data_IF_961593836147
#
_entry.id   IF_961593836147
#
_cell.length_a   1.000
_cell.length_b   1.000
_cell.length_c   1.000
_cell.angle_alpha   90.00
_cell.angle_beta   90.00
_cell.angle_gamma   90.00
#
_symmetry.space_group_name_H-M   'P 1'
#
loop_
_entity.id
_entity.type
_entity.pdbx_description
1 polymer ?
#
# COMPACT_ATOMS: atom_id res chain seq x y z
N UNK A 1 78.53 -35.33 -19.39
CA UNK A 1 77.31 -35.58 -18.16
C UNK A 1 76.24 -35.06 -18.35
N UNK A 2 75.09 -35.62 -18.19
CA UNK A 2 73.97 -35.48 -18.74
C UNK A 2 73.03 -34.75 -17.17
N UNK A 3 72.70 -33.65 -17.42
CA UNK A 3 71.38 -33.26 -16.48
C UNK A 3 70.08 -33.76 -17.08
N UNK A 4 69.23 -34.46 -16.82
CA UNK A 4 68.30 -34.71 -16.60
C UNK A 4 67.04 -33.61 -16.39
N UNK A 5 66.32 -32.68 -17.65
CA UNK A 5 65.41 -31.99 -17.36
C UNK A 5 64.13 -32.67 -16.61
N UNK A 6 63.38 -32.24 -15.47
CA UNK A 6 61.83 -33.18 -14.88
C UNK A 6 61.02 -31.72 -14.89
N UNK A 7 60.41 -32.01 -16.59
CA UNK A 7 59.25 -31.03 -16.36
C UNK A 7 58.28 -31.78 -15.72
N UNK A 8 58.04 -30.77 -14.56
CA UNK A 8 57.09 -30.97 -13.87
C UNK A 8 55.50 -30.20 -14.33
N UNK A 9 54.48 -31.05 -15.09
CA UNK A 9 53.58 -30.51 -15.51
C UNK A 9 52.43 -30.59 -14.60
N UNK A 10 52.36 -29.19 -13.47
CA UNK A 10 51.06 -28.66 -13.20
C UNK A 10 50.28 -28.05 -13.92
N UNK A 11 48.65 -29.30 -14.23
CA UNK A 11 47.92 -29.08 -14.23
C UNK A 11 47.05 -28.11 -13.31
N UNK A 12 46.78 -26.73 -13.61
CA UNK A 12 45.67 -26.12 -12.91
C UNK A 12 44.58 -26.33 -13.02
N UNK A 13 44.36 -26.89 -12.41
CA UNK A 13 42.54 -27.40 -12.11
C UNK A 13 42.03 -25.76 -11.70
N UNK A 14 41.09 -25.28 -12.85
CA UNK A 14 40.25 -23.85 -12.20
C UNK A 14 39.23 -24.68 -11.42
N UNK A 15 38.78 -24.41 -10.45
CA UNK A 15 38.14 -24.51 -9.87
C UNK A 15 36.69 -23.45 -9.46
N UNK A 16 36.03 -23.75 -10.77
CA UNK A 16 34.50 -22.44 -10.83
C UNK A 16 34.15 -22.41 -9.56
N UNK A 17 34.08 -21.84 -8.82
CA UNK A 17 33.29 -21.44 -7.58
C UNK A 17 32.26 -20.94 -8.54
N UNK A 18 31.32 -21.67 -8.63
CA UNK A 18 29.84 -20.72 -8.63
C UNK A 18 29.12 -20.69 -7.69
N UNK A 19 29.38 -19.35 -7.24
CA UNK A 19 28.56 -18.41 -6.33
C UNK A 19 26.78 -18.30 -6.68
N UNK A 20 26.25 -19.35 -5.75
CA UNK A 20 25.04 -19.24 -6.15
C UNK A 20 24.63 -18.07 -5.39
N UNK A 21 24.24 -16.62 -5.90
CA UNK A 21 23.88 -15.79 -5.41
C UNK A 21 22.71 -15.71 -5.28
N UNK A 22 21.73 -16.40 -4.28
CA UNK A 22 20.70 -16.72 -3.89
C UNK A 22 20.03 -14.78 -3.51
N UNK A 23 19.15 -14.61 -4.31
CA UNK A 23 18.39 -13.38 -3.88
C UNK A 23 17.89 -13.31 -3.06
N UNK A 24 18.60 -12.91 -1.85
CA UNK A 24 17.46 -13.03 -0.51
C UNK A 24 16.31 -12.18 -0.52
N UNK A 25 15.01 -12.25 -1.09
CA UNK A 25 13.94 -11.78 -1.37
C UNK A 25 13.65 -11.68 0.35
N UNK A 26 12.56 -10.46 0.40
CA UNK A 26 12.26 -10.39 1.87
C UNK A 26 10.70 -10.89 1.98
N UNK A 27 10.08 -11.86 2.69
CA UNK A 27 8.60 -12.38 2.37
C UNK A 27 7.73 -11.53 3.14
N UNK A 28 6.97 -10.95 2.46
CA UNK A 28 6.09 -10.33 3.20
C UNK A 28 4.76 -11.02 3.58
N UNK A 29 4.61 -11.27 5.09
CA UNK A 29 3.68 -12.48 5.42
C UNK A 29 2.53 -11.32 5.84
N UNK A 30 1.31 -11.61 5.46
CA UNK A 30 -0.38 -10.56 6.05
C UNK A 30 -0.76 -11.67 7.26
N UNK A 31 -0.94 -11.39 8.22
CA UNK A 31 -1.48 -12.37 9.21
C UNK A 31 -3.07 -11.12 9.28
N UNK A 32 -3.33 -10.07 9.47
CA UNK A 32 -4.51 -9.51 9.29
C UNK A 32 -4.50 -8.37 8.24
N UNK A 33 -5.59 -8.31 7.56
CA UNK A 33 -6.03 -6.93 6.61
C UNK A 33 -7.59 -6.47 6.54
N UNK A 34 -7.98 -6.01 7.37
CA UNK A 34 -9.39 -6.37 7.90
C UNK A 34 -9.68 -4.72 7.92
N UNK A 35 -11.08 -3.89 7.96
CA UNK A 35 -11.86 -2.86 8.56
C UNK A 35 -12.59 -3.49 9.76
N UNK A 36 -12.31 -3.40 10.72
CA UNK A 36 -12.49 -3.65 12.26
C UNK A 36 -13.16 -2.46 13.12
N UNK A 37 -14.03 -2.40 14.06
CA UNK A 37 -14.32 -1.29 14.47
C UNK A 37 -14.71 -0.16 14.11
N UNK A 38 -14.50 0.17 12.72
CA UNK A 38 -14.44 1.60 11.84
C UNK A 38 -13.30 1.97 11.64
N UNK A 39 -11.82 1.06 11.71
CA UNK A 39 -10.77 1.35 11.31
C UNK A 39 -9.96 0.15 10.45
N UNK A 40 -9.19 0.74 9.87
CA UNK A 40 -8.59 0.09 9.03
C UNK A 40 -7.33 -1.05 9.67
N UNK A 41 -6.93 -1.96 9.56
CA UNK A 41 -6.17 -2.84 10.66
C UNK A 41 -5.28 -3.54 9.37
N UNK A 42 -3.61 -3.53 9.58
CA UNK A 42 -2.98 -4.25 9.16
C UNK A 42 -2.12 -4.45 9.99
N UNK A 43 -2.00 -5.75 9.75
CA UNK A 43 -0.82 -7.07 11.00
C UNK A 43 0.25 -7.59 9.95
N UNK A 44 1.01 -7.15 10.25
CA UNK A 44 1.73 -8.80 9.28
C UNK A 44 3.71 -8.78 10.07
N UNK A 45 4.32 -10.02 8.79
CA UNK A 45 6.01 -10.02 9.66
C UNK A 45 6.58 -10.00 8.27
N UNK A 46 7.50 -9.02 7.83
CA UNK A 46 8.75 -9.43 7.01
C UNK A 46 9.35 -9.71 7.65
N UNK A 47 10.04 -11.53 6.53
CA UNK A 47 11.04 -12.42 6.40
C UNK A 47 12.38 -11.87 6.20
N UNK A 48 13.28 -11.90 7.09
CA UNK A 48 14.81 -11.39 6.22
C UNK A 48 14.44 -9.99 6.19
N UNK A 49 14.24 -8.95 6.79
CA UNK A 49 13.89 -7.59 6.20
C UNK A 49 15.57 -7.16 6.57
N UNK A 50 16.09 -6.75 5.37
CA UNK A 50 17.25 -5.96 4.80
C UNK A 50 16.83 -4.33 5.35
N UNK A 51 15.51 -3.96 5.49
CA UNK A 51 15.16 -2.68 6.04
C UNK A 51 13.72 -2.19 6.55
N UNK A 52 13.88 -2.64 8.01
CA UNK A 52 12.48 -2.24 9.05
C UNK A 52 11.63 -1.90 8.78
N UNK A 53 11.92 -0.86 7.98
CA UNK A 53 10.46 0.20 7.01
C UNK A 53 9.67 -0.78 6.58
N UNK A 54 8.27 -0.38 6.45
CA UNK A 54 7.52 -1.45 5.75
C UNK A 54 6.55 0.06 5.30
N UNK A 55 6.26 0.02 3.40
CA UNK A 55 5.71 1.05 3.37
C UNK A 55 4.29 1.09 2.55
N UNK A 56 3.05 1.09 3.36
CA UNK A 56 1.67 0.72 2.99
C UNK A 56 1.27 1.71 1.77
N UNK A 57 1.16 1.23 0.89
CA UNK A 57 0.24 2.27 0.07
C UNK A 57 -1.34 2.23 -0.03
N UNK A 58 -2.25 2.87 0.78
CA UNK A 58 -3.65 3.18 0.85
C UNK A 58 -4.04 3.21 -0.63
N UNK A 59 -3.72 4.63 -0.89
CA UNK A 59 -4.52 5.01 -1.71
C UNK A 59 -3.40 5.41 -3.25
N UNK A 60 -3.66 5.92 -4.35
CA UNK A 60 -2.45 6.23 -5.30
C UNK A 60 -1.70 7.51 -4.40
N UNK A 61 -2.38 8.20 -3.76
CA UNK A 61 -1.82 9.43 -3.04
C UNK A 61 -1.49 9.03 -1.98
N UNK A 62 -1.79 8.51 -1.31
CA UNK A 62 -1.60 8.36 0.32
C UNK A 62 -0.72 6.38 0.61
N UNK A 63 0.47 7.04 1.24
CA UNK A 63 1.66 5.77 1.78
C UNK A 63 2.04 6.32 2.84
N UNK A 64 1.95 5.18 3.91
CA UNK A 64 1.95 4.89 5.14
C UNK A 64 3.22 4.48 5.35
N UNK A 65 4.29 4.85 6.10
CA UNK A 65 5.45 4.56 6.25
C UNK A 65 5.64 3.61 7.64
N UNK A 66 5.57 2.62 8.00
CA UNK A 66 5.33 1.69 9.22
C UNK A 66 6.84 1.34 10.06
N UNK A 67 7.86 1.62 10.77
CA UNK A 67 8.58 1.37 11.40
C UNK A 67 8.18 -0.74 12.06
N UNK A 68 9.28 -1.06 11.42
CA UNK A 68 8.51 -2.98 11.96
C UNK A 68 9.15 -3.07 13.01
N UNK A 69 8.98 -4.35 13.73
CA UNK A 69 9.87 -5.08 15.06
C UNK A 69 11.94 -5.48 14.43
N UNK A 70 12.19 -5.39 15.57
CA UNK A 70 13.54 -6.51 15.22
C UNK A 70 13.45 -8.08 15.13
N UNK A 71 12.38 -8.22 15.04
CA UNK A 71 11.66 -9.73 14.89
C UNK A 71 10.64 -9.62 12.87
N UNK A 72 10.65 -8.14 12.25
CA UNK A 72 10.28 -8.19 10.74
C UNK A 72 8.61 -8.01 11.73
N UNK A 73 8.07 -8.16 12.98
CA UNK A 73 6.39 -7.38 12.68
C UNK A 73 6.35 -6.52 12.58
N UNK A 74 5.23 -5.89 11.60
CA UNK A 74 4.77 -4.77 12.15
C UNK A 74 3.26 -4.54 11.96
N UNK A 75 2.73 -3.20 12.22
CA UNK A 75 1.40 -3.29 13.22
C UNK A 75 0.90 -1.89 12.46
N UNK A 76 -0.50 -1.79 11.86
CA UNK A 76 -0.58 0.01 11.26
C UNK A 76 -2.12 -0.64 11.50
N UNK A 77 -2.73 0.70 12.25
CA UNK A 77 -3.87 1.42 12.77
C UNK A 77 -4.45 2.55 11.76
N UNK A 78 -5.53 2.66 11.04
CA UNK A 78 -6.08 3.97 10.69
C UNK A 78 -6.93 3.96 10.41
N UNK A 79 -7.91 5.26 10.53
CA UNK A 79 -9.22 5.72 9.81
C UNK A 79 -9.32 6.04 7.86
N UNK A 80 -8.51 5.66 7.51
CA UNK A 80 -7.98 5.78 6.19
C UNK A 80 -8.20 4.15 5.59
N UNK A 81 -9.68 4.44 4.27
CA UNK A 81 -9.87 3.24 3.68
C UNK A 81 -9.25 3.37 2.17
N UNK A 82 -8.98 2.25 1.71
CA UNK A 82 -8.42 1.90 0.10
C UNK A 82 -9.75 2.27 -0.35
N UNK A 83 -10.29 3.19 -1.81
CA UNK A 83 -11.43 2.82 -2.62
C UNK A 83 -11.15 1.62 -3.08
N UNK A 84 -10.13 1.05 -3.29
CA UNK A 84 -10.54 -0.21 -3.99
C UNK A 84 -10.52 -1.38 -3.40
N UNK A 85 -10.98 -1.46 -1.99
CA UNK A 85 -10.50 -2.42 -1.32
C UNK A 85 -9.21 -3.31 -1.46
N UNK A 86 -8.38 -2.37 -1.58
CA UNK A 86 -6.53 -3.00 -1.76
C UNK A 86 -5.53 -2.52 -1.34
N UNK A 87 -4.46 -2.98 -1.04
CA UNK A 87 -3.37 -1.78 -0.51
C UNK A 87 -2.55 -3.04 -1.06
N UNK A 88 -1.21 -1.99 -1.18
CA UNK A 88 0.34 -2.49 -1.41
C UNK A 88 1.35 -2.15 -0.46
N UNK A 89 1.72 -2.84 -0.04
CA UNK A 89 2.84 -3.39 1.34
C UNK A 89 4.41 -3.63 0.56
N UNK A 90 4.52 -2.92 0.99
CA UNK A 90 6.54 -2.63 0.34
C UNK A 90 7.22 -3.17 1.25
N UNK A 91 8.10 -3.88 0.98
CA UNK A 91 9.69 -3.74 1.93
C UNK A 91 10.88 -3.76 1.13
N UNK A 92 11.62 -2.93 0.98
CA UNK A 92 12.73 -2.82 0.58
C UNK A 92 11.93 -2.73 -1.43
N UNK A 93 12.70 -3.84 -1.86
CA UNK A 93 12.39 -4.03 -3.29
C UNK A 93 11.32 -5.12 -3.56
N UNK A 94 10.52 -5.81 -2.26
CA UNK A 94 9.35 -6.73 -2.39
C UNK A 94 8.18 -6.22 -2.20
N UNK A 95 7.17 -6.01 -3.33
CA UNK A 95 5.53 -5.52 -3.18
C UNK A 95 4.77 -6.89 -2.99
N UNK A 96 3.88 -7.00 -2.33
CA UNK A 96 2.60 -7.63 -2.17
C UNK A 96 1.38 -6.76 -2.08
N UNK A 97 0.51 -6.96 -3.06
CA UNK A 97 -1.25 -6.41 -3.02
C UNK A 97 -1.79 -7.64 -2.01
N UNK A 98 -2.86 -6.34 -1.33
CA UNK A 98 -3.53 -7.43 0.08
C UNK A 98 -4.80 -6.59 -0.70
N UNK A 99 -5.93 -8.14 -0.43
CA UNK A 99 -7.30 -7.25 -0.26
C UNK A 99 -7.63 -7.23 1.48
N UNK A 100 -8.44 -6.09 1.40
CA UNK A 100 -8.91 -5.68 3.24
C UNK A 100 -10.45 -6.31 3.07
N UNK A 101 -10.57 -7.42 4.30
CA UNK A 101 -11.51 -8.02 4.85
C UNK A 101 -12.43 -6.49 5.14
N UNK A 102 -13.69 -7.22 5.20
CA UNK A 102 -15.05 -6.19 5.15
C UNK A 102 -14.75 -4.88 4.91
N UNK A 103 -14.03 -4.51 3.40
CA UNK A 103 -14.00 -3.18 2.60
C UNK A 103 -15.49 -3.27 1.84
N UNK A 104 -16.30 -2.82 1.72
CA UNK A 104 -17.38 -2.65 0.70
C UNK A 104 -17.13 -1.19 -0.36
N UNK A 105 -17.03 -1.41 -1.38
CA UNK A 105 -17.05 0.05 -2.22
C UNK A 105 -17.81 1.34 -1.59
N UNK A 106 -17.57 2.30 -1.71
CA UNK A 106 -18.66 3.10 -1.44
C UNK A 106 -20.07 3.56 -1.87
N UNK A 107 -20.94 3.33 -0.94
CA UNK A 107 -22.32 3.64 -2.11
C UNK A 107 -22.40 4.54 -2.70
N UNK A 108 -23.39 4.52 -3.66
CA UNK A 108 -23.49 6.18 -4.51
C UNK A 108 -24.21 7.18 -3.93
N UNK A 109 -23.68 7.80 -4.71
CA UNK A 109 -23.75 9.95 -3.94
C UNK A 109 -24.73 9.70 -3.52
N UNK A 110 -25.69 9.86 -2.22
CA UNK A 110 -27.37 10.34 -1.76
C UNK A 110 -28.06 11.35 -2.73
N UNK A 111 -28.89 11.64 -3.01
CA UNK A 111 -29.64 12.01 -3.79
C UNK A 111 -29.76 13.49 -3.78
N UNK A 112 -29.47 14.66 -4.78
CA UNK A 112 -29.30 15.73 -4.28
C UNK A 112 -30.91 16.28 -3.56
N UNK A 113 -30.51 17.41 -2.20
CA UNK A 113 -31.11 17.70 -1.96
C UNK A 113 -32.47 18.86 -2.30
N UNK A 114 -33.92 19.02 -1.73
CA UNK A 114 -34.81 19.72 -2.08
C UNK A 114 -34.36 20.90 -2.47
N UNK A 115 -35.38 21.01 -3.69
CA UNK A 115 -35.27 22.86 -4.14
C UNK A 115 -35.50 23.94 -2.82
N UNK A 116 -34.93 24.23 -2.66
CA UNK A 116 -34.94 26.02 -2.08
C UNK A 116 -36.71 26.19 -1.78
N UNK A 117 -37.50 26.56 -0.97
CA UNK A 117 -38.50 27.50 -0.84
C UNK A 117 -38.57 28.16 -1.90
N UNK A 118 -39.54 28.95 -2.68
CA UNK A 118 -40.47 29.83 -3.67
C UNK A 118 -40.09 30.57 -2.77
N UNK A 119 -39.49 32.10 -2.54
CA UNK A 119 -39.44 33.01 -1.80
C UNK A 119 -40.88 33.77 -2.02
N UNK A 120 -41.34 34.48 -1.42
CA UNK A 120 -43.09 35.36 -0.78
C UNK A 120 -43.14 36.02 -2.13
N UNK A 121 -44.36 35.92 -2.69
CA UNK A 121 -44.89 36.83 -3.82
C UNK A 121 -44.44 37.88 -2.62
N UNK A 122 -44.24 39.13 -4.10
CA UNK A 122 -44.13 40.45 -4.47
C UNK A 122 -45.38 41.28 -3.99
N UNK A 123 -45.62 41.92 -3.00
CA UNK A 123 -46.80 42.96 -3.13
C UNK A 123 -47.41 43.09 -4.06
N UNK A 124 -48.78 43.17 -3.96
CA UNK A 124 -49.86 43.67 -5.18
C UNK A 124 -49.79 44.99 -5.08
N UNK A 125 -49.49 45.58 -6.40
CA UNK A 125 -49.45 46.45 -6.76
C UNK A 125 -50.45 47.47 -6.78
N UNK A 126 -50.29 48.78 -6.39
CA UNK A 126 -51.72 49.82 -6.31
C UNK A 126 -52.31 50.15 -6.92
N UNK A 127 -53.87 49.95 -6.82
CA UNK A 127 -54.69 50.56 -7.37
C UNK A 127 -54.60 51.95 -8.43
N UNK A 128 -54.47 51.95 -9.44
CA UNK A 128 -54.35 52.81 -10.10
C UNK A 128 -55.59 54.16 -9.68
N UNK A 129 -55.17 55.27 -9.73
CA UNK A 129 -56.11 56.39 -8.99
C UNK A 129 -57.17 56.32 -10.41
N UNK A 130 -58.58 56.80 -10.01
CA UNK A 130 -59.55 56.70 -10.75
C UNK A 130 -59.61 58.29 -11.31
N UNK A 131 -59.16 58.40 -12.79
CA UNK A 131 -59.30 59.72 -13.11
C UNK A 131 -60.67 60.46 -12.94
N UNK A 132 -60.11 61.59 -13.03
CA UNK A 132 -61.85 62.42 -12.85
C UNK A 132 -62.37 63.11 -14.06
#
# INVERSE_FOLDING_TARGET
MLAKLIRAGGTVAAVCVITWGGNAHAEILITTAAISGGELVIVGRVRRPRDPAVQIKINPNKTVQVEGTSTGGFRWIGLEFPSTCKVEITSGEDKREVLIQNCGPAGPPGPPGPPGQMGPAGPKGDPGEAAK
#
